data_IF_798344484320
#
_entry.id   IF_798344484320
#
_cell.length_a   1.000
_cell.length_b   1.000
_cell.length_c   1.000
_cell.angle_alpha   90.00
_cell.angle_beta   90.00
_cell.angle_gamma   90.00
#
_symmetry.space_group_name_H-M   'P 1'
#
loop_
_entity.id
_entity.type
_entity.pdbx_description
1 polymer ?
#
# COMPACT_ATOMS: atom_id res chain seq x y z
N UNK A 1 9.34 2.24 -24.14
CA UNK A 1 10.00 1.24 -22.91
C UNK A 1 10.11 2.42 -22.05
N UNK A 2 10.27 2.04 -20.47
CA UNK A 2 9.94 3.10 -19.55
C UNK A 2 11.63 3.13 -19.14
N UNK A 3 12.02 4.29 -18.70
CA UNK A 3 13.58 4.60 -18.40
C UNK A 3 13.40 4.39 -16.92
N UNK A 4 14.33 3.81 -16.12
CA UNK A 4 14.21 3.46 -14.79
C UNK A 4 15.59 3.80 -14.07
N UNK A 5 15.38 4.11 -12.69
CA UNK A 5 16.75 4.04 -11.79
C UNK A 5 17.15 3.02 -11.43
N UNK A 6 18.55 1.69 -11.77
CA UNK A 6 19.14 0.72 -10.44
C UNK A 6 20.27 1.23 -10.62
N UNK A 7 20.75 1.43 -8.95
CA UNK A 7 21.95 1.35 -8.17
C UNK A 7 22.99 2.38 -9.25
N UNK A 8 22.41 3.72 -9.50
CA UNK A 8 22.83 4.94 -9.92
C UNK A 8 23.05 4.95 -11.40
N UNK A 9 22.52 4.26 -11.97
CA UNK A 9 22.32 4.35 -13.69
C UNK A 9 20.86 4.46 -13.58
N UNK A 10 20.55 5.40 -14.96
CA UNK A 10 19.39 5.18 -15.75
C UNK A 10 19.49 4.23 -17.24
N UNK A 11 18.76 3.55 -17.19
CA UNK A 11 18.51 1.89 -17.70
C UNK A 11 17.14 2.43 -18.58
N UNK A 12 17.13 1.65 -19.83
CA UNK A 12 15.87 1.11 -20.50
C UNK A 12 15.92 -0.15 -19.05
N UNK A 13 14.38 -0.48 -18.74
CA UNK A 13 13.64 -1.50 -18.22
C UNK A 13 14.26 -2.83 -18.45
N UNK A 14 14.25 -2.82 -19.79
CA UNK A 14 14.45 -4.29 -20.50
C UNK A 14 16.22 -4.81 -20.06
N UNK A 15 17.21 -3.77 -20.25
CA UNK A 15 18.25 -3.78 -19.84
C UNK A 15 19.07 -3.68 -18.24
N UNK A 16 18.13 -3.73 -17.09
CA UNK A 16 18.43 -3.84 -15.70
C UNK A 16 18.18 -5.62 -15.68
N UNK A 17 19.54 -6.18 -14.77
CA UNK A 17 19.95 -7.20 -14.77
C UNK A 17 20.17 -7.09 -13.19
N UNK A 18 19.22 -8.01 -12.34
CA UNK A 18 19.44 -8.76 -10.84
C UNK A 18 20.57 -9.23 -10.84
N UNK A 19 21.89 -9.38 -9.66
CA UNK A 19 22.70 -10.24 -9.34
C UNK A 19 21.28 -11.26 -8.76
N UNK A 20 21.94 -12.72 -9.13
CA UNK A 20 21.57 -13.78 -8.63
C UNK A 20 21.86 -14.03 -7.01
N UNK A 21 22.65 -13.21 -6.52
CA UNK A 21 23.21 -13.33 -5.11
C UNK A 21 22.78 -12.00 -4.48
N UNK A 22 21.30 -11.33 -5.21
CA UNK A 22 20.48 -10.27 -4.19
C UNK A 22 19.79 -10.83 -3.20
N UNK A 23 19.69 -10.55 -1.77
CA UNK A 23 18.98 -11.25 -0.61
C UNK A 23 17.30 -11.01 -1.02
N UNK A 24 17.20 -10.07 -2.09
CA UNK A 24 15.46 -9.69 -2.61
C UNK A 24 15.20 -11.01 -3.37
N UNK A 25 16.06 -11.25 -4.40
CA UNK A 25 16.19 -12.43 -5.24
C UNK A 25 15.48 -14.07 -4.48
N UNK A 26 17.14 -14.14 -3.11
CA UNK A 26 16.76 -15.86 -2.35
C UNK A 26 15.48 -15.35 -1.33
N UNK A 27 15.34 -14.38 -0.77
CA UNK A 27 14.74 -14.43 0.45
C UNK A 27 13.25 -13.29 0.69
N UNK A 28 12.88 -12.65 -0.58
CA UNK A 28 12.47 -11.20 -0.40
C UNK A 28 12.56 -10.47 0.61
N UNK A 29 14.61 -9.93 0.95
CA UNK A 29 14.27 -9.31 1.90
C UNK A 29 14.82 -7.69 1.45
N UNK A 30 13.45 -7.20 1.19
CA UNK A 30 13.65 -5.87 0.67
C UNK A 30 12.69 -5.03 1.03
N UNK A 31 12.57 -3.86 1.21
CA UNK A 31 10.96 -3.16 1.47
C UNK A 31 11.23 -2.30 0.39
N UNK A 32 9.90 -2.01 -0.14
CA UNK A 32 9.11 -1.39 -1.21
C UNK A 32 7.99 -0.25 -0.58
N UNK A 33 7.90 1.04 -1.70
CA UNK A 33 7.13 1.44 -1.95
C UNK A 33 6.29 2.02 -2.91
N UNK A 34 5.09 2.44 -2.88
CA UNK A 34 4.67 2.97 -4.30
C UNK A 34 4.32 4.54 -3.86
N UNK A 35 4.33 5.97 -4.43
CA UNK A 35 4.02 7.07 -4.63
C UNK A 35 3.20 6.75 -5.84
N UNK A 36 1.64 7.73 -5.27
CA UNK A 36 1.10 8.25 -6.46
C UNK A 36 1.56 9.41 -7.54
N UNK A 37 1.84 9.39 -8.70
CA UNK A 37 1.80 10.98 -9.29
C UNK A 37 0.77 11.68 -9.86
N UNK A 38 -0.14 11.93 -9.77
CA UNK A 38 -1.57 12.59 -10.38
C UNK A 38 -1.50 14.15 -10.41
N UNK A 39 -1.78 14.45 -11.80
CA UNK A 39 -2.03 15.69 -12.55
C UNK A 39 -0.63 16.26 -12.14
N UNK A 40 0.68 15.67 -12.11
CA UNK A 40 2.00 16.43 -12.08
C UNK A 40 2.41 16.75 -10.70
N UNK A 41 1.54 16.03 -9.58
CA UNK A 41 1.92 16.11 -8.24
C UNK A 41 2.13 14.88 -7.90
N UNK A 42 3.38 14.69 -6.71
CA UNK A 42 3.34 13.39 -5.63
C UNK A 42 2.75 13.50 -4.39
N UNK A 43 1.93 12.37 -4.50
CA UNK A 43 0.48 12.51 -3.86
C UNK A 43 1.43 11.69 -1.97
N UNK A 44 1.05 12.67 -1.39
CA UNK A 44 1.54 12.06 0.09
C UNK A 44 3.29 11.64 0.55
N UNK A 45 4.29 12.36 -0.82
CA UNK A 45 5.40 12.05 -1.06
C UNK A 45 6.75 11.89 0.57
N UNK A 46 5.76 12.93 1.26
CA UNK A 46 7.18 12.40 2.31
C UNK A 46 6.48 11.78 3.02
N UNK A 47 5.54 11.13 3.78
CA UNK A 47 4.73 10.42 4.24
C UNK A 47 5.49 8.93 3.98
N UNK A 48 5.25 8.52 2.52
CA UNK A 48 5.59 7.17 1.78
C UNK A 48 7.38 7.02 1.83
N UNK A 49 7.95 8.39 1.82
CA UNK A 49 9.45 8.11 1.86
C UNK A 49 10.11 8.16 3.11
N UNK A 50 8.69 8.54 4.61
CA UNK A 50 9.39 8.09 5.98
C UNK A 50 8.90 6.67 6.18
N UNK A 51 7.90 6.55 5.59
CA UNK A 51 7.97 4.80 5.88
C UNK A 51 9.26 4.00 5.47
N UNK A 52 9.18 4.53 4.14
CA UNK A 52 10.45 3.34 3.78
C UNK A 52 11.67 3.26 4.31
N UNK A 53 12.05 4.80 4.74
CA UNK A 53 13.76 4.69 5.37
C UNK A 53 13.40 4.04 6.71
N UNK A 54 11.99 4.26 7.74
CA UNK A 54 11.57 3.69 8.84
C UNK A 54 11.43 1.87 8.93
N UNK A 55 11.19 1.14 7.31
CA UNK A 55 10.73 -0.10 7.33
C UNK A 55 12.28 -0.29 7.19
N UNK A 56 13.37 -0.30 6.46
CA UNK A 56 14.53 -0.43 6.14
C UNK A 56 15.44 -0.03 8.01
N UNK A 57 15.39 0.74 8.47
CA UNK A 57 15.97 0.91 9.95
C UNK A 57 15.34 -0.26 10.78
N UNK A 58 13.98 -0.57 10.49
CA UNK A 58 13.57 -1.72 11.33
C UNK A 58 13.74 -2.95 11.00
N UNK A 59 14.42 -3.33 10.21
CA UNK A 59 14.90 -4.44 9.80
C UNK A 59 15.89 -4.36 9.19
N UNK A 60 17.28 -3.64 9.86
CA UNK A 60 18.41 -3.10 9.93
C UNK A 60 19.25 -3.49 8.83
N UNK A 61 18.51 -2.65 7.96
CA UNK A 61 19.31 -2.30 6.64
C UNK A 61 20.72 -1.49 7.26
N UNK A 62 21.69 -1.49 6.39
CA UNK A 62 22.90 -0.60 6.49
C UNK A 62 23.17 0.26 5.40
N UNK A 63 23.72 1.28 5.42
CA UNK A 63 23.76 2.29 4.48
C UNK A 63 22.25 2.49 3.46
N UNK A 64 21.71 2.88 4.30
CA UNK A 64 20.22 3.67 4.19
C UNK A 64 20.14 4.66 3.37
N UNK A 65 19.46 4.81 1.96
CA UNK A 65 19.57 6.12 1.63
C UNK A 65 18.80 6.64 1.90
N UNK A 66 19.07 8.41 2.00
CA UNK A 66 18.25 9.31 2.70
C UNK A 66 17.49 9.34 1.44
N UNK A 67 16.01 10.29 2.16
CA UNK A 67 14.61 10.70 1.77
C UNK A 67 15.44 11.55 0.46
N UNK A 68 15.89 12.07 0.67
CA UNK A 68 16.46 13.44 -0.24
C UNK A 68 17.17 12.76 -1.80
N UNK A 69 18.11 11.83 -1.18
CA UNK A 69 18.83 10.60 -2.21
C UNK A 69 17.67 10.22 -2.99
N UNK A 70 16.74 9.59 -2.21
CA UNK A 70 15.93 8.35 -3.26
C UNK A 70 14.93 9.64 -4.01
N UNK A 71 14.31 10.77 -3.47
CA UNK A 71 13.75 11.42 -4.00
C UNK A 71 14.50 12.53 -5.33
N UNK A 72 15.47 12.72 -5.36
CA UNK A 72 16.73 13.57 -6.08
C UNK A 72 16.61 12.01 -7.88
N UNK A 73 16.79 10.66 -7.35
CA UNK A 73 16.55 10.23 -8.13
C UNK A 73 14.79 9.43 -8.83
N UNK A 74 14.23 9.91 -7.78
CA UNK A 74 12.67 10.13 -8.48
C UNK A 74 12.63 11.13 -9.40
N UNK A 75 13.10 12.04 -9.06
CA UNK A 75 13.09 13.06 -10.05
C UNK A 75 13.70 13.07 -11.48
N UNK A 76 14.99 12.37 -11.49
CA UNK A 76 16.05 11.74 -12.18
C UNK A 76 14.93 10.81 -13.37
N UNK A 77 13.95 9.73 -12.59
CA UNK A 77 13.19 9.15 -13.27
C UNK A 77 12.04 9.63 -14.21
N UNK A 78 11.42 10.36 -13.11
CA UNK A 78 10.26 10.95 -14.14
C UNK A 78 11.01 12.43 -15.22
N UNK A 79 12.05 12.72 -15.21
CA UNK A 79 12.68 13.69 -15.82
C UNK A 79 13.12 12.98 -17.02
N UNK A 80 13.40 11.78 -17.30
CA UNK A 80 13.91 10.32 -18.26
C UNK A 80 12.63 9.90 -19.11
N UNK A 81 11.11 10.10 -18.40
CA UNK A 81 10.01 9.47 -19.11
C UNK A 81 9.11 10.49 -19.50
N UNK A 82 9.51 11.63 -19.52
CA UNK A 82 8.28 13.03 -19.54
C UNK A 82 7.20 13.17 -20.48
N UNK A 83 7.17 11.55 -21.49
CA UNK A 83 6.38 11.47 -22.33
C UNK A 83 5.15 10.64 -21.28
N UNK A 84 5.59 9.57 -20.83
CA UNK A 84 4.81 8.96 -19.91
C UNK A 84 4.11 9.83 -18.47
N UNK A 85 4.36 10.92 -18.25
CA UNK A 85 4.45 11.13 -17.29
C UNK A 85 2.93 12.38 -17.64
N UNK A 86 3.47 13.01 -18.91
CA UNK A 86 2.34 14.15 -19.34
C UNK A 86 1.12 14.06 -20.17
N UNK A 87 1.15 12.36 -20.57
CA UNK A 87 0.28 11.63 -21.26
C UNK A 87 -0.87 10.90 -20.59
N UNK A 88 -0.26 10.93 -19.26
CA UNK A 88 -1.08 10.11 -18.12
C UNK A 88 -1.37 11.02 -16.77
N UNK A 89 -3.03 10.90 -16.50
CA UNK A 89 -3.12 11.64 -15.28
C UNK A 89 -2.79 11.05 -13.92
N UNK A 90 -2.49 9.55 -13.95
CA UNK A 90 -2.10 9.05 -12.94
C UNK A 90 -0.83 7.90 -13.34
N UNK A 91 0.26 8.41 -12.66
CA UNK A 91 1.40 7.34 -12.61
C UNK A 91 2.00 6.74 -11.49
N UNK A 92 2.35 5.44 -11.01
CA UNK A 92 2.69 5.41 -10.23
C UNK A 92 4.13 4.93 -9.89
N UNK A 93 4.70 5.67 -8.62
CA UNK A 93 6.64 5.61 -8.95
C UNK A 93 6.29 4.13 -7.76
N UNK A 94 7.22 3.49 -8.26
CA UNK A 94 7.69 2.20 -7.69
C UNK A 94 9.12 2.35 -7.53
N UNK A 95 9.43 2.09 -6.11
CA UNK A 95 10.46 1.95 -5.11
C UNK A 95 10.77 0.60 -4.99
N UNK A 96 11.86 -0.08 -5.04
CA UNK A 96 12.09 -1.46 -4.47
C UNK A 96 13.69 -1.23 -3.64
N UNK A 97 13.89 -1.71 -2.48
CA UNK A 97 15.18 -1.43 -2.30
C UNK A 97 15.86 -2.92 -1.35
N UNK A 98 16.44 -3.67 -1.88
CA UNK A 98 16.85 -4.98 -1.30
C UNK A 98 17.81 -4.49 -0.23
N UNK A 99 18.48 -5.59 0.48
CA UNK A 99 19.36 -5.53 1.50
C UNK A 99 20.63 -5.49 0.44
N UNK A 100 21.03 -6.11 -0.93
CA UNK A 100 21.75 -5.94 -1.70
C UNK A 100 22.69 -7.31 -1.82
N UNK A 101 23.59 -7.50 -2.62
CA UNK A 101 24.26 -8.86 -2.75
C UNK A 101 25.69 -9.09 -2.04
N UNK A 102 24.83 -10.51 -1.46
CA UNK A 102 25.92 -11.57 -0.44
C UNK A 102 26.01 -12.84 -0.95
N UNK A 103 26.78 -13.63 -0.50
CA UNK A 103 26.79 -15.16 -0.22
C UNK A 103 25.89 -15.63 0.40
N UNK A 104 24.73 -16.68 0.17
CA UNK A 104 24.06 -17.11 0.35
C UNK A 104 24.26 -17.81 1.84
N UNK A 105 22.82 -16.90 2.79
CA UNK A 105 23.44 -17.43 4.24
C UNK A 105 22.07 -16.79 5.18
N UNK A 106 21.71 -17.52 6.26
CA UNK A 106 20.37 -17.42 6.59
C UNK A 106 20.34 -16.15 7.84
N UNK A 107 21.93 -15.51 8.06
CA UNK A 107 22.82 -14.11 8.78
C UNK A 107 23.06 -13.60 7.64
N UNK A 108 22.89 -12.11 8.09
CA UNK A 108 23.56 -11.11 7.25
C UNK A 108 24.97 -10.72 8.24
N UNK A 109 24.35 -11.08 9.85
CA UNK A 109 25.95 -11.03 10.63
C UNK A 109 26.28 -9.89 10.28
N UNK A 110 27.94 -9.09 10.45
CA UNK A 110 28.44 -8.01 10.44
C UNK A 110 28.51 -7.29 8.92
N UNK A 111 27.87 -8.04 7.78
CA UNK A 111 27.58 -7.76 6.36
C UNK A 111 27.87 -6.30 6.55
N UNK A 112 28.84 -5.08 5.80
CA UNK A 112 28.37 -4.06 5.58
C UNK A 112 27.84 -4.01 4.23
N UNK A 113 26.41 -4.46 4.26
CA UNK A 113 26.20 -4.67 2.66
C UNK A 113 25.55 -3.12 1.86
N UNK A 114 25.58 -2.84 0.48
CA UNK A 114 25.19 -2.14 -0.09
C UNK A 114 23.79 -2.11 -0.56
N UNK A 115 22.87 -1.70 -0.41
CA UNK A 115 21.33 -1.82 -0.90
C UNK A 115 21.40 -1.74 -2.40
N UNK A 116 20.42 -2.90 -2.73
CA UNK A 116 20.14 -2.42 -4.36
C UNK A 116 19.12 -1.76 -4.31
N UNK A 117 19.08 -0.66 -5.28
CA UNK A 117 17.42 0.36 -5.65
C UNK A 117 17.15 0.24 -6.98
N UNK A 118 15.84 0.39 -7.09
CA UNK A 118 15.21 0.14 -8.55
C UNK A 118 13.60 1.02 -7.97
N UNK A 119 14.21 2.12 -8.83
CA UNK A 119 13.14 3.46 -9.15
C UNK A 119 12.26 2.90 -10.54
N UNK A 120 11.15 2.69 -10.80
CA UNK A 120 10.12 2.84 -11.80
C UNK A 120 9.01 3.30 -11.63
N UNK A 121 8.53 3.81 -12.84
CA UNK A 121 7.66 4.51 -13.36
C UNK A 121 6.26 3.02 -13.49
N UNK A 122 5.04 2.88 -13.19
CA UNK A 122 4.38 2.13 -13.71
C UNK A 122 2.98 2.71 -13.85
N UNK A 123 2.21 2.63 -15.17
CA UNK A 123 1.25 3.04 -15.46
C UNK A 123 0.08 2.54 -14.48
N UNK A 124 -0.83 3.75 -13.88
CA UNK A 124 -2.20 3.03 -13.05
C UNK A 124 -3.53 4.29 -13.94
N UNK A 125 -4.14 3.54 -13.24
CA UNK A 125 -5.97 4.06 -13.47
C UNK A 125 -6.25 4.47 -11.84
N UNK A 126 -6.12 5.35 -11.34
CA UNK A 126 -6.73 5.82 -10.09
C UNK A 126 -8.25 5.75 -10.38
N UNK A 127 -8.67 6.26 -11.77
CA UNK A 127 -9.75 6.56 -12.28
C UNK A 127 -10.93 7.87 -11.36
N UNK A 128 -11.84 7.95 -12.50
CA UNK A 128 -12.79 9.41 -12.06
C UNK A 128 -13.86 9.07 -11.10
N UNK A 129 -14.14 7.89 -10.99
CA UNK A 129 -14.91 7.23 -10.02
C UNK A 129 -14.44 5.78 -9.15
N UNK A 130 -15.38 6.17 -7.83
CA UNK A 130 -14.99 5.30 -6.90
C UNK A 130 -15.49 4.04 -7.34
N UNK A 131 -14.45 3.03 -7.04
CA UNK A 131 -14.69 1.13 -7.05
C UNK A 131 -15.36 0.91 -6.07
N UNK A 132 -16.52 -0.26 -6.48
CA UNK A 132 -17.14 -0.83 -5.79
C UNK A 132 -16.30 -2.62 -5.74
N UNK A 133 -16.60 -2.88 -4.51
CA UNK A 133 -15.79 -4.09 -4.36
C UNK A 133 -16.64 -5.77 -3.72
N UNK A 134 -16.52 -6.67 -3.96
CA UNK A 134 -16.65 -8.08 -3.77
C UNK A 134 -15.75 -8.45 -2.93
N UNK A 135 -15.68 -8.81 -1.36
CA UNK A 135 -14.49 -9.07 -0.77
C UNK A 135 -14.93 -10.92 0.13
N UNK A 136 -13.77 -11.59 0.31
CA UNK A 136 -14.09 -12.37 0.91
C UNK A 136 -13.21 -12.26 2.36
N UNK A 137 -13.52 -13.13 3.34
CA UNK A 137 -12.59 -12.98 4.66
C UNK A 137 -11.93 -14.28 5.05
N UNK A 138 -10.64 -14.28 5.12
CA UNK A 138 -9.84 -15.60 5.33
C UNK A 138 -8.97 -15.30 6.73
N UNK A 139 -8.10 -16.33 7.37
CA UNK A 139 -7.63 -15.82 8.27
C UNK A 139 -6.23 -15.43 7.51
N UNK A 140 -5.27 -14.32 8.20
CA UNK A 140 -4.29 -13.76 7.92
C UNK A 140 -2.87 -14.38 7.72
N UNK A 141 -2.56 -14.75 6.27
CA UNK A 141 -2.04 -15.91 6.28
C UNK A 141 -0.25 -15.36 6.11
N UNK A 142 0.04 -13.78 6.99
CA UNK A 142 0.95 -13.50 6.97
C UNK A 142 1.21 -13.66 8.46
N UNK A 143 2.37 -13.88 9.13
CA UNK A 143 3.22 -14.53 10.65
C UNK A 143 3.40 -13.41 11.36
N UNK A 144 4.18 -12.39 10.82
CA UNK A 144 4.86 -11.50 11.58
C UNK A 144 5.38 -10.13 10.67
N UNK A 145 5.66 -8.90 11.56
CA UNK A 145 5.94 -7.72 10.83
C UNK A 145 4.82 -7.15 9.64
N UNK A 146 3.74 -7.03 10.04
CA UNK A 146 2.84 -6.55 9.10
C UNK A 146 2.64 -5.02 8.84
N UNK A 147 3.42 -4.28 9.83
CA UNK A 147 3.61 -3.41 9.97
C UNK A 147 4.76 -2.77 9.08
N UNK A 148 6.17 -3.59 8.62
CA UNK A 148 6.61 -3.35 7.57
C UNK A 148 6.66 -3.61 6.08
N UNK A 149 6.64 -2.81 5.30
CA UNK A 149 6.22 -3.03 3.66
C UNK A 149 7.76 -3.98 3.11
N UNK A 150 7.41 -4.84 3.39
CA UNK A 150 8.01 -6.02 2.67
C UNK A 150 8.11 -6.39 1.33
N UNK A 151 9.18 -6.97 0.45
CA UNK A 151 8.92 -7.65 -0.63
C UNK A 151 8.09 -8.79 -0.76
N UNK A 152 8.58 -9.72 0.21
CA UNK A 152 7.77 -11.08 0.87
C UNK A 152 6.51 -11.15 0.68
N UNK A 153 6.08 -10.92 -0.42
CA UNK A 153 4.18 -11.00 -0.32
C UNK A 153 3.72 -11.98 -0.86
N UNK A 154 4.48 -13.39 -1.23
CA UNK A 154 3.95 -14.57 -1.17
C UNK A 154 2.59 -15.22 -0.39
N UNK A 155 2.30 -14.68 0.38
CA UNK A 155 1.34 -15.26 1.23
C UNK A 155 -0.40 -14.42 0.60
N UNK A 156 0.10 -13.24 1.02
CA UNK A 156 -0.85 -12.15 0.47
C UNK A 156 -1.42 -12.35 -1.28
N UNK A 157 -0.46 -12.51 -1.94
CA UNK A 157 -0.35 -13.01 -2.91
C UNK A 157 -1.07 -13.89 -3.71
N UNK A 158 -1.08 -15.55 -2.80
CA UNK A 158 -1.85 -16.28 -3.02
C UNK A 158 -3.29 -16.22 -2.36
N UNK A 159 -3.03 -15.63 -1.45
CA UNK A 159 -5.04 -14.93 -0.60
C UNK A 159 -5.74 -14.24 -1.96
N UNK A 160 -4.99 -13.35 -2.05
CA UNK A 160 -5.72 -12.75 -3.24
C UNK A 160 -6.11 -13.34 -4.35
N UNK A 161 -4.85 -14.29 -4.98
CA UNK A 161 -5.63 -15.09 -6.69
C UNK A 161 -6.55 -15.84 -5.86
N UNK A 162 -6.38 -16.78 -4.86
CA UNK A 162 -7.59 -17.45 -4.25
C UNK A 162 -9.49 -17.14 -4.39
N UNK A 163 -9.33 -15.81 -3.79
CA UNK A 163 -10.00 -15.12 -3.79
C UNK A 163 -10.99 -14.35 -4.92
N UNK A 164 -9.98 -14.18 -6.02
CA UNK A 164 -9.94 -13.97 -7.42
C UNK A 164 -11.07 -14.95 -8.03
N UNK A 165 -10.18 -16.08 -8.33
CA UNK A 165 -11.16 -17.42 -8.63
C UNK A 165 -12.04 -17.63 -7.75
N UNK A 166 -12.34 -17.44 -6.76
CA UNK A 166 -13.92 -17.87 -5.97
C UNK A 166 -14.82 -16.74 -6.40
N UNK A 167 -14.57 -15.76 -7.41
CA UNK A 167 -14.72 -14.14 -7.98
C UNK A 167 -15.95 -13.08 -6.76
N UNK A 168 -14.45 -12.80 -6.19
CA UNK A 168 -14.29 -11.83 -5.47
C UNK A 168 -13.17 -10.61 -6.11
N UNK A 169 -12.98 -9.22 -5.49
CA UNK A 169 -12.44 -8.61 -6.24
C UNK A 169 -10.83 -8.30 -5.35
N UNK A 170 -11.55 -8.78 -3.97
CA UNK A 170 -10.23 -8.78 -3.35
C UNK A 170 -10.30 -9.38 -2.26
N UNK A 171 -9.41 -9.53 -1.05
CA UNK A 171 -9.46 -10.61 -0.08
C UNK A 171 -9.32 -9.36 1.71
N UNK A 172 -10.27 -9.78 2.37
CA UNK A 172 -10.03 -9.48 4.08
C UNK A 172 -9.56 -9.72 4.78
N UNK A 173 -8.53 -9.54 5.49
CA UNK A 173 -7.79 -10.68 6.82
C UNK A 173 -8.46 -10.43 8.13
N UNK A 174 -8.27 -11.52 8.54
CA UNK A 174 -8.91 -11.96 10.19
C UNK A 174 -7.80 -12.39 10.99
N UNK A 175 -7.44 -11.54 11.81
CA UNK A 175 -6.58 -12.26 12.90
C UNK A 175 -7.14 -12.45 13.97
N UNK A 176 -7.16 -14.13 14.14
CA UNK A 176 -7.69 -15.26 15.40
C UNK A 176 -7.07 -14.67 16.46
N UNK A 177 -5.64 -14.25 16.35
CA UNK A 177 -5.47 -13.91 17.62
C UNK A 177 -5.53 -12.83 18.69
N UNK A 178 -6.13 -11.58 18.22
CA UNK A 178 -6.69 -10.45 18.54
C UNK A 178 -8.30 -10.28 18.07
N UNK A 179 -8.50 -11.52 17.55
CA UNK A 179 -9.94 -11.51 17.33
C UNK A 179 -10.66 -10.50 17.05
N UNK A 180 -9.69 -9.84 15.11
CA UNK A 180 -10.30 -9.10 14.54
C UNK A 180 -10.19 -8.38 13.12
N UNK A 181 -10.54 -8.28 12.34
CA UNK A 181 -10.35 -7.41 10.97
C UNK A 181 -8.81 -6.91 11.18
N UNK A 182 -8.47 -6.87 10.33
CA UNK A 182 -6.99 -6.49 10.13
C UNK A 182 -6.87 -5.58 8.75
N UNK A 183 -6.30 -6.06 7.80
CA UNK A 183 -6.71 -5.27 6.56
C UNK A 183 -7.04 -6.02 5.58
N UNK A 184 -6.77 -5.15 4.35
CA UNK A 184 -6.79 -6.37 3.41
C UNK A 184 -5.07 -7.05 2.56
N UNK A 185 -5.31 -7.27 1.12
CA UNK A 185 -4.15 -7.35 0.51
C UNK A 185 -3.01 -6.31 0.28
N UNK A 186 -3.98 -5.35 0.16
CA UNK A 186 -2.84 -4.35 -0.11
C UNK A 186 -3.49 -2.76 0.51
N UNK A 187 -4.80 -3.03 0.94
CA UNK A 187 -5.01 -1.92 1.72
C UNK A 187 -5.62 -1.84 3.24
N UNK A 188 -6.03 -0.92 3.74
CA UNK A 188 -6.14 -1.23 5.20
C UNK A 188 -7.63 -0.99 5.29
N UNK A 189 -8.78 -1.36 6.20
CA UNK A 189 -10.15 -1.93 6.35
C UNK A 189 -10.83 -0.54 6.96
N UNK A 190 -11.72 0.29 6.92
CA UNK A 190 -12.67 0.96 7.71
C UNK A 190 -14.22 0.44 7.95
N UNK A 191 -15.23 0.36 8.82
CA UNK A 191 -16.18 0.09 9.04
C UNK A 191 -16.57 1.61 9.64
N UNK A 192 -18.34 2.16 9.01
CA UNK A 192 -19.14 3.01 9.33
C UNK A 192 -20.36 1.57 10.46
N UNK A 193 -20.39 1.67 11.77
CA UNK A 193 -20.97 1.23 12.42
C UNK A 193 -22.74 1.52 11.91
N UNK A 194 -23.28 0.80 13.17
CA UNK A 194 -25.00 0.81 13.09
C UNK A 194 -25.34 2.22 14.11
N UNK A 195 -24.05 2.74 14.67
CA UNK A 195 -24.00 3.66 15.58
C UNK A 195 -23.46 4.99 14.82
N UNK A 196 -22.89 5.00 13.81
CA UNK A 196 -22.60 6.23 12.67
C UNK A 196 -20.83 6.18 13.54
N UNK A 197 -20.41 5.30 14.20
CA UNK A 197 -19.08 5.38 14.50
C UNK A 197 -18.07 5.24 13.41
N UNK A 198 -17.35 5.89 13.11
CA UNK A 198 -15.99 5.15 12.02
C UNK A 198 -14.95 4.74 12.75
N UNK A 199 -14.71 3.27 12.42
CA UNK A 199 -14.04 2.46 12.91
C UNK A 199 -12.73 1.71 12.00
N UNK A 200 -11.33 1.47 12.67
CA UNK A 200 -10.45 1.11 11.66
C UNK A 200 -9.56 0.27 12.65
N UNK A 201 -8.47 -0.59 11.77
CA UNK A 201 -7.81 -1.30 13.02
C UNK A 201 -6.63 -0.44 13.74
N UNK A 202 -6.00 -0.24 14.60
CA UNK A 202 -5.42 0.48 14.96
C UNK A 202 -4.43 0.12 14.46
N UNK A 203 -3.35 1.55 13.97
CA UNK A 203 -1.56 1.11 13.88
C UNK A 203 -0.85 0.80 14.79
N UNK A 204 -0.14 -0.71 14.66
CA UNK A 204 0.42 -1.64 15.49
C UNK A 204 1.31 -2.47 14.40
N UNK A 205 1.64 -4.04 15.23
CA UNK A 205 1.99 -4.74 14.89
C UNK A 205 0.86 -5.88 13.46
N UNK A 206 -0.64 -5.76 13.12
CA UNK A 206 -1.31 -6.34 13.07
C UNK A 206 -1.86 -5.64 11.61
N UNK A 207 -1.56 -4.51 11.18
CA UNK A 207 -1.65 -3.91 10.08
C UNK A 207 0.07 -2.66 9.45
N UNK A 208 -0.21 -2.74 8.11
CA UNK A 208 0.56 -1.37 7.76
C UNK A 208 0.31 -0.42 7.90
N UNK A 209 0.80 0.29 8.05
CA UNK A 209 0.60 2.06 8.94
C UNK A 209 0.28 2.94 7.45
N UNK A 210 -0.87 2.68 6.69
CA UNK A 210 -1.45 3.41 5.25
C UNK A 210 -1.04 4.65 5.14
N UNK A 211 -0.32 5.15 4.60
CA UNK A 211 0.14 6.90 4.41
C UNK A 211 -1.94 7.26 3.52
N UNK A 212 -2.34 6.59 2.52
CA UNK A 212 -3.60 6.79 1.91
C UNK A 212 -4.26 6.72 3.84
N UNK A 213 -4.34 5.36 4.41
CA UNK A 213 -5.53 5.56 5.63
C UNK A 213 -5.32 6.71 6.71
N UNK A 214 -3.82 7.09 6.77
CA UNK A 214 -3.76 8.79 7.44
C UNK A 214 -4.29 9.57 6.96
N UNK A 215 -4.36 9.96 5.91
CA UNK A 215 -4.57 11.23 5.11
C UNK A 215 -6.52 11.20 5.02
N UNK A 216 -7.07 9.96 5.16
CA UNK A 216 -8.64 10.23 4.74
C UNK A 216 -8.80 9.90 6.18
N UNK A 217 -8.36 9.40 7.61
CA UNK A 217 -8.67 9.80 8.96
C UNK A 217 -8.28 11.55 9.20
N UNK A 218 -7.21 12.26 8.62
CA UNK A 218 -6.84 13.79 8.44
C UNK A 218 -8.34 14.36 8.26
N UNK A 219 -8.09 13.79 6.69
CA UNK A 219 -9.81 14.49 5.98
C UNK A 219 -11.56 14.83 6.91
N UNK A 220 -11.51 13.51 7.32
CA UNK A 220 -12.54 13.28 8.01
C UNK A 220 -12.43 13.62 9.21
N UNK A 221 -11.09 15.09 10.09
CA UNK A 221 -11.50 14.98 11.14
C UNK A 221 -11.46 16.04 10.54
N UNK A 222 -11.08 17.03 9.74
CA UNK A 222 -11.57 18.16 9.27
C UNK A 222 -13.20 18.74 9.21
N UNK A 223 -13.66 17.52 8.82
CA UNK A 223 -15.11 17.52 8.70
C UNK A 223 -15.80 17.37 9.91
N UNK A 224 -15.10 17.34 11.33
CA UNK A 224 -15.80 16.90 12.62
C UNK A 224 -16.29 15.24 13.08
N UNK A 225 -15.77 14.55 11.58
CA UNK A 225 -15.90 13.25 12.32
C UNK A 225 -14.80 12.46 12.09
N UNK A 226 -14.60 11.69 13.50
CA UNK A 226 -13.88 11.13 14.54
C UNK A 226 -14.07 9.22 13.96
N UNK A 227 -12.59 9.22 13.47
CA UNK A 227 -12.45 7.54 13.28
C UNK A 227 -11.22 7.27 14.97
N UNK A 228 -11.93 6.22 15.28
CA UNK A 228 -11.79 5.29 15.93
C UNK A 228 -10.99 4.54 15.66
N UNK A 229 -9.87 4.20 15.90
CA UNK A 229 -8.51 3.13 16.08
C UNK A 229 -8.93 2.17 17.30
N UNK A 230 -9.08 1.43 17.06
CA UNK A 230 -9.91 0.02 17.84
C UNK A 230 -10.17 -1.26 16.67
N UNK A 231 -9.56 -2.59 17.64
CA UNK A 231 -10.07 -3.72 17.16
C UNK A 231 -11.47 -4.02 16.94
N UNK A 232 -12.02 -4.84 16.13
CA UNK A 232 -13.39 -4.87 15.60
C UNK A 232 -13.50 -6.53 15.18
N UNK A 233 -14.76 -7.11 15.29
CA UNK A 233 -14.84 -8.79 14.68
C UNK A 233 -15.35 -8.71 13.67
N UNK A 234 -15.86 -9.71 12.74
CA UNK A 234 -16.36 -9.98 11.88
C UNK A 234 -18.02 -10.14 11.84
N UNK A 235 -18.30 -9.89 13.67
CA UNK A 235 -20.13 -9.13 13.28
C UNK A 235 -19.68 -8.24 12.54
N UNK A 236 -18.63 -6.86 13.61
CA UNK A 236 -19.45 -5.83 13.40
C UNK A 236 -19.11 -5.04 12.55
N UNK A 237 -18.26 -5.53 11.35
CA UNK A 237 -18.08 -5.88 10.12
C UNK A 237 -19.33 -6.36 9.27
N UNK A 238 -19.68 -7.45 9.66
CA UNK A 238 -21.03 -7.92 8.97
C UNK A 238 -22.34 -7.01 9.46
N UNK A 239 -22.26 -6.19 10.41
CA UNK A 239 -23.47 -5.30 10.80
C UNK A 239 -22.98 -3.81 10.63
N UNK A 240 -22.20 -3.62 10.08
CA UNK A 240 -21.74 -2.25 9.62
C UNK A 240 -22.61 -1.55 8.79
N UNK A 241 -23.15 -0.29 8.45
CA UNK A 241 -23.42 -0.01 7.18
C UNK A 241 -23.02 0.64 5.98
N UNK A 242 -21.47 0.62 6.45
CA UNK A 242 -20.51 1.22 5.34
C UNK A 242 -19.23 0.01 5.63
N UNK A 243 -18.69 -0.10 4.58
CA UNK A 243 -16.91 -0.57 5.04
C UNK A 243 -16.48 -0.27 3.76
N UNK A 244 -15.28 -0.02 3.55
CA UNK A 244 -14.53 0.83 2.76
C UNK A 244 -13.01 1.18 2.87
N UNK A 245 -12.68 0.55 1.58
CA UNK A 245 -10.95 0.09 1.76
C UNK A 245 -9.93 1.71 1.35
N UNK A 246 -9.10 1.84 1.72
CA UNK A 246 -7.83 2.50 1.69
C UNK A 246 -6.49 2.25 1.15
N UNK A 247 -6.40 2.62 -0.22
CA UNK A 247 -5.15 2.12 -0.74
C UNK A 247 -4.28 3.16 -1.71
N UNK A 248 -2.69 3.47 -2.00
CA UNK A 248 -2.35 4.41 -2.36
C UNK A 248 -2.83 4.39 -4.27
N UNK A 249 -3.29 3.47 -5.08
CA UNK A 249 -3.74 3.70 -6.36
C UNK A 249 -5.36 3.32 -6.37
N UNK A 250 -5.74 2.60 -4.97
CA UNK A 250 -7.34 2.59 -5.04
C UNK A 250 -7.56 3.74 -3.79
N UNK A 251 -7.59 5.35 -3.90
CA UNK A 251 -7.34 6.22 -2.54
C UNK A 251 -8.51 5.32 -1.56
N UNK A 252 -9.84 5.28 -2.22
CA UNK A 252 -10.82 4.57 -1.46
C UNK A 252 -11.73 4.11 -2.13
N UNK A 253 -12.14 2.65 -1.93
CA UNK A 253 -12.64 1.66 -2.66
C UNK A 253 -14.19 1.39 -1.55
N UNK A 254 -15.48 1.58 -2.18
CA UNK A 254 -16.43 0.87 -1.07
C UNK A 254 -16.63 -0.59 -1.39
N UNK A 255 -16.78 -1.34 -0.18
CA UNK A 255 -17.08 -2.92 -0.32
C UNK A 255 -18.31 -2.64 0.02
N UNK A 256 -18.87 -3.25 -0.98
CA UNK A 256 -20.38 -3.46 -0.99
C UNK A 256 -20.67 -4.95 -0.68
N UNK A 257 -19.88 -5.93 -0.40
CA UNK A 257 -20.46 -7.49 -0.33
C UNK A 257 -19.11 -8.19 0.48
N UNK A 258 -19.45 -8.65 1.09
CA UNK A 258 -18.63 -9.56 1.79
C UNK A 258 -18.87 -10.96 2.28
N UNK A 259 -17.57 -12.23 1.88
CA UNK A 259 -18.42 -13.58 1.47
C UNK A 259 -19.87 -13.50 0.91
N UNK A 260 -20.95 -13.80 0.95
CA UNK A 260 -22.24 -14.20 0.43
C UNK A 260 -22.93 -12.82 0.49
N UNK A 261 -22.65 -12.08 1.93
CA UNK A 261 -23.57 -10.62 2.45
C UNK A 261 -23.52 -9.71 1.47
N UNK A 262 -24.41 -9.11 1.27
CA UNK A 262 -24.48 -7.76 1.18
C UNK A 262 -24.05 -6.91 2.23
N UNK A 263 -23.07 -5.53 2.34
CA UNK A 263 -23.00 -4.96 3.12
C UNK A 263 -24.20 -3.91 3.51
N UNK A 264 -25.15 -3.79 4.31
CA UNK A 264 -26.09 -3.22 4.75
C UNK A 264 -26.82 -3.13 3.60
N UNK A 265 -27.15 -1.71 2.96
CA UNK A 265 -28.40 -2.54 1.21
C UNK A 265 -27.39 -2.87 -0.17
N UNK A 266 -26.13 -2.80 0.52
CA UNK A 266 -25.03 -3.42 -1.07
C UNK A 266 -24.68 -2.24 -1.76
N UNK A 267 -24.60 -0.92 -1.02
CA UNK A 267 -25.20 0.25 -1.98
C UNK A 267 -23.33 1.44 -1.72
N UNK A 268 -23.24 2.01 -2.27
CA UNK A 268 -21.94 3.13 -1.82
C UNK A 268 -22.81 4.48 -0.42
N UNK A 269 -21.85 3.75 0.88
CA UNK A 269 -22.30 4.96 1.78
C UNK A 269 -21.89 6.00 1.64
N UNK A 270 -22.59 7.33 2.68
CA UNK A 270 -22.39 8.24 2.25
C UNK A 270 -21.06 8.86 3.01
N UNK A 271 -20.64 8.13 3.96
CA UNK A 271 -18.99 8.18 4.62
C UNK A 271 -18.06 7.92 3.58
N UNK A 272 -18.45 6.66 2.90
CA UNK A 272 -17.21 6.18 2.29
C UNK A 272 -17.03 7.08 0.92
N UNK A 273 -18.41 7.60 0.27
CA UNK A 273 -18.58 8.85 -0.64
C UNK A 273 -17.97 10.43 -0.64
N UNK A 274 -17.71 10.80 0.86
CA UNK A 274 -17.33 11.81 1.60
C UNK A 274 -16.08 11.49 1.39
N UNK A 275 -15.27 10.16 1.77
CA UNK A 275 -13.96 10.25 2.23
C UNK A 275 -13.31 10.07 0.61
N UNK A 276 -13.82 9.56 -0.11
CA UNK A 276 -13.53 9.29 -1.46
C UNK A 276 -13.08 11.19 -2.17
N UNK A 277 -14.91 11.83 -1.83
CA UNK A 277 -14.17 13.15 -3.11
C UNK A 277 -13.70 13.75 -2.21
N UNK A 278 -13.19 14.18 -0.92
CA UNK A 278 -12.26 15.02 -0.11
C UNK A 278 -11.36 14.19 -0.34
N UNK A 279 -10.71 12.97 -0.52
CA UNK A 279 -9.67 12.48 -0.98
C UNK A 279 -9.04 13.05 -2.43
N UNK A 280 -9.70 12.71 -3.72
CA UNK A 280 -9.46 13.30 -4.79
C UNK A 280 -9.33 14.91 -4.79
N UNK A 281 -9.93 15.52 -4.04
CA UNK A 281 -10.02 16.89 -4.36
C UNK A 281 -9.12 17.80 -3.60
N UNK A 282 -8.47 16.79 -2.35
CA UNK A 282 -7.29 17.14 -1.64
C UNK A 282 -6.04 16.84 -3.01
N UNK A 283 -6.19 15.60 -3.52
CA UNK A 283 -4.85 15.08 -4.55
C UNK A 283 -4.84 16.65 -5.87
N UNK A 284 -6.29 17.02 -6.08
CA UNK A 284 -5.99 18.09 -6.82
C UNK A 284 -5.42 19.50 -6.70
N UNK A 285 -5.60 19.76 -5.23
CA UNK A 285 -5.08 21.26 -4.29
C UNK A 285 -4.18 21.05 -3.70
N UNK A 286 -3.03 20.21 -3.89
CA UNK A 286 -1.65 19.99 -3.42
C UNK A 286 -0.97 21.18 -3.93
#
# INVERSE_FOLDING_TARGET
MAVVYFNGDLLNEDEVKVSVNDAGYYYGDGIYEVILYYKGKFIDKDAHLDRLVRCMHNVHFNNVPSKDEIFDNIKKVVSRNEEIFSNNNSVSIYIQITRGCAVRSHTFGTLNLQPSVLIKPILCDVGNKMKQWSCNIVEDPRRMHREIKMTSLMPMVIAKYESEKAGYDDVIFYNSNVNSITEGSSFNVFIVSKDNEIITCPNGKEILPGCTRARVIDLLAKRGLKVIEKFYSKEQLFDAKEVFATAALKPVASIIKVDDKHIFDGKVGEITALAYDDYMRYCENL
#
